data_IF_800528484083
#
_entry.id   IF_800528484083
#
_cell.length_a   1.000
_cell.length_b   1.000
_cell.length_c   1.000
_cell.angle_alpha   90.00
_cell.angle_beta   90.00
_cell.angle_gamma   90.00
#
_symmetry.space_group_name_H-M   'P 1'
#
loop_
_entity.id
_entity.type
_entity.pdbx_description
1 polymer ?
#
# COMPACT_ATOMS: atom_id res chain seq x y z
N UNK A 1 6.79 -23.49 68.43
CA UNK A 1 6.61 -24.62 67.31
C UNK A 1 5.21 -23.65 65.89
N UNK A 2 5.20 -22.45 65.91
CA UNK A 2 4.77 -22.08 64.33
C UNK A 2 5.21 -20.94 63.90
N UNK A 3 6.50 -20.67 64.38
CA UNK A 3 7.45 -19.18 63.91
C UNK A 3 8.04 -20.37 61.89
N UNK A 4 8.15 -20.70 62.20
CA UNK A 4 8.91 -22.06 61.11
C UNK A 4 8.29 -21.64 59.35
N UNK A 5 6.98 -21.95 59.51
CA UNK A 5 6.16 -22.51 58.71
C UNK A 5 5.90 -20.09 58.30
N UNK A 6 5.64 -19.54 59.39
CA UNK A 6 5.32 -17.90 58.73
C UNK A 6 6.57 -17.19 57.55
N UNK A 7 7.93 -17.84 58.45
CA UNK A 7 9.32 -17.66 57.53
C UNK A 7 9.66 -18.02 56.49
N UNK A 8 9.17 -19.70 56.14
CA UNK A 8 9.12 -19.83 54.92
C UNK A 8 8.25 -19.42 53.67
N UNK A 9 6.35 -19.11 54.39
CA UNK A 9 5.35 -18.34 53.55
C UNK A 9 6.30 -17.03 52.77
N UNK A 10 6.73 -16.26 53.54
CA UNK A 10 7.16 -15.16 53.31
C UNK A 10 8.68 -15.38 52.31
N UNK A 11 9.56 -16.25 52.35
CA UNK A 11 10.60 -16.58 51.66
C UNK A 11 9.78 -16.76 50.00
N UNK A 12 8.92 -18.04 50.40
CA UNK A 12 8.31 -17.61 48.67
C UNK A 12 7.62 -16.68 48.24
N UNK A 13 6.72 -15.35 48.84
CA UNK A 13 6.49 -14.70 48.79
C UNK A 13 7.37 -13.63 48.11
N UNK A 14 8.50 -13.75 48.95
CA UNK A 14 9.65 -13.18 48.37
C UNK A 14 10.01 -13.27 47.35
N UNK A 15 10.46 -14.72 46.79
CA UNK A 15 11.46 -14.96 45.22
C UNK A 15 10.27 -14.87 44.23
N UNK A 16 9.03 -14.96 44.83
CA UNK A 16 8.20 -14.76 43.63
C UNK A 16 7.63 -13.84 43.04
N UNK A 17 8.20 -12.90 44.04
CA UNK A 17 8.26 -11.19 44.15
C UNK A 17 9.51 -10.74 43.39
N UNK A 18 10.72 -11.21 43.60
CA UNK A 18 11.92 -10.51 42.91
C UNK A 18 11.92 -11.13 41.50
N UNK A 19 11.37 -12.58 41.30
CA UNK A 19 11.25 -13.17 39.97
C UNK A 19 10.61 -12.59 38.93
N UNK A 20 9.52 -11.32 39.57
CA UNK A 20 8.56 -10.84 38.30
C UNK A 20 9.15 -9.52 37.97
N UNK A 21 10.11 -8.83 38.28
CA UNK A 21 10.63 -7.70 37.57
C UNK A 21 11.71 -7.28 36.60
N UNK A 22 11.71 -8.50 35.59
CA UNK A 22 11.87 -8.26 34.35
C UNK A 22 11.23 -8.77 33.13
N UNK A 23 10.19 -8.38 32.61
CA UNK A 23 9.42 -8.49 31.70
C UNK A 23 9.67 -7.27 30.95
N UNK A 24 10.57 -7.19 29.85
CA UNK A 24 10.95 -6.33 28.75
C UNK A 24 9.94 -6.10 27.74
N UNK A 25 9.83 -4.71 27.89
CA UNK A 25 8.29 -3.92 27.37
C UNK A 25 8.49 -4.51 26.11
N UNK A 26 6.60 -5.49 25.62
CA UNK A 26 6.80 -5.81 24.14
C UNK A 26 6.63 -4.77 23.54
N UNK A 27 6.65 -3.59 23.62
CA UNK A 27 6.19 -2.26 22.82
C UNK A 27 7.20 -2.29 21.51
N UNK A 28 8.64 -2.71 22.06
CA UNK A 28 9.82 -2.01 21.39
C UNK A 28 9.79 -3.15 19.81
N UNK A 29 8.93 -4.26 19.70
CA UNK A 29 8.48 -5.03 18.55
C UNK A 29 7.60 -4.66 18.00
N UNK A 30 6.31 -3.94 18.22
CA UNK A 30 5.27 -3.79 17.31
C UNK A 30 6.02 -1.94 16.74
N UNK A 31 7.15 -1.22 17.31
CA UNK A 31 7.11 -0.03 16.97
C UNK A 31 7.74 0.36 15.28
N UNK A 32 8.70 -0.91 15.79
CA UNK A 32 9.87 -1.25 14.68
C UNK A 32 9.16 -1.85 13.37
N UNK A 33 8.30 -2.72 13.67
CA UNK A 33 7.62 -3.52 11.88
C UNK A 33 6.94 -2.21 11.68
N UNK A 34 6.34 -1.31 12.50
CA UNK A 34 4.97 -0.17 11.38
C UNK A 34 5.74 0.89 11.06
N UNK A 35 7.10 1.28 11.73
CA UNK A 35 8.01 2.28 11.03
C UNK A 35 8.69 1.47 9.38
N UNK A 36 9.25 -0.02 9.38
CA UNK A 36 9.80 -0.29 8.77
C UNK A 36 8.38 -0.65 7.60
N UNK A 37 7.33 -0.67 7.78
CA UNK A 37 6.20 -1.04 6.86
C UNK A 37 5.73 0.02 5.87
N UNK A 38 5.99 1.45 6.78
CA UNK A 38 5.38 2.74 6.43
C UNK A 38 6.61 3.54 5.25
N UNK A 39 7.81 3.00 6.06
CA UNK A 39 9.14 3.14 5.09
C UNK A 39 9.00 2.18 3.43
N UNK A 40 8.59 1.14 3.54
CA UNK A 40 8.41 0.47 2.29
C UNK A 40 7.51 0.88 1.36
N UNK A 41 6.80 1.37 2.21
CA UNK A 41 5.20 1.70 1.33
C UNK A 41 5.31 2.96 0.80
N UNK A 42 6.40 3.66 1.45
CA UNK A 42 6.34 5.33 0.94
C UNK A 42 7.27 4.77 0.28
N UNK A 43 8.32 4.02 0.02
CA UNK A 43 8.96 4.33 -1.27
C UNK A 43 8.51 3.85 -2.32
N UNK A 44 8.06 2.88 -2.14
CA UNK A 44 6.90 1.98 -3.35
C UNK A 44 5.92 3.19 -4.17
N UNK A 45 4.98 4.39 -3.24
CA UNK A 45 4.73 5.00 -3.79
C UNK A 45 5.32 5.62 -4.75
N UNK A 46 6.28 6.08 -3.71
CA UNK A 46 7.44 7.18 -4.81
C UNK A 46 7.83 6.67 -6.02
N UNK A 47 8.58 5.49 -5.98
CA UNK A 47 8.46 4.76 -7.30
C UNK A 47 7.43 4.74 -8.24
N UNK A 48 6.18 4.02 -8.00
CA UNK A 48 5.18 3.86 -8.67
C UNK A 48 4.59 5.52 -9.26
N UNK A 49 4.49 6.38 -8.60
CA UNK A 49 4.38 7.72 -9.28
C UNK A 49 5.67 8.12 -10.54
N UNK A 50 6.28 8.00 -10.35
CA UNK A 50 8.33 8.44 -11.02
C UNK A 50 7.62 7.56 -11.87
N UNK A 51 7.40 6.32 -12.45
CA UNK A 51 7.11 5.15 -13.21
C UNK A 51 6.02 5.64 -14.40
N UNK A 52 4.73 6.07 -13.39
CA UNK A 52 3.12 6.48 -13.89
C UNK A 52 3.58 8.35 -14.92
N UNK A 53 4.22 8.93 -14.16
CA UNK A 53 4.94 10.45 -14.65
C UNK A 53 5.94 10.18 -16.37
N UNK A 54 6.36 9.48 -15.97
CA UNK A 54 7.88 8.35 -16.83
C UNK A 54 6.51 8.08 -18.14
N UNK A 55 5.81 7.22 -18.05
CA UNK A 55 4.82 7.16 -18.90
C UNK A 55 3.80 7.75 -19.50
N UNK A 56 3.37 8.75 -18.51
CA UNK A 56 2.71 9.50 -19.25
C UNK A 56 3.26 10.78 -20.30
N UNK A 57 4.35 11.29 -19.73
CA UNK A 57 5.41 12.41 -20.39
C UNK A 57 5.65 11.37 -22.03
N UNK A 58 6.46 10.29 -21.49
CA UNK A 58 6.76 9.78 -22.82
C UNK A 58 5.60 9.31 -23.29
N UNK A 59 4.66 9.37 -23.40
CA UNK A 59 3.18 8.24 -24.55
C UNK A 59 3.85 6.95 -24.57
N UNK A 60 4.20 6.26 -23.04
CA UNK A 60 4.42 5.15 -23.18
C UNK A 60 2.86 3.98 -22.16
N UNK A 61 2.94 3.21 -23.08
CA UNK A 61 1.79 2.23 -22.28
C UNK A 61 2.55 1.53 -21.37
N UNK A 62 1.88 1.31 -20.22
CA UNK A 62 1.93 0.85 -19.44
C UNK A 62 1.08 -0.81 -18.84
N UNK A 63 1.95 -2.17 -18.59
CA UNK A 63 1.20 -3.04 -17.88
C UNK A 63 1.08 -2.20 -15.63
N UNK A 64 -0.08 -2.17 -15.44
CA UNK A 64 -0.06 -2.76 -13.95
C UNK A 64 -0.94 -3.21 -13.39
N UNK A 65 -0.12 -3.84 -12.58
CA UNK A 65 -1.18 -4.83 -11.23
C UNK A 65 -1.91 -3.82 -10.02
N UNK A 66 -3.62 -3.73 -10.52
CA UNK A 66 -4.24 -3.13 -9.77
C UNK A 66 -5.23 -3.97 -8.77
N UNK A 67 -5.18 -3.43 -7.82
CA UNK A 67 -5.91 -4.35 -6.66
C UNK A 67 -7.43 -3.17 -6.71
N UNK A 68 -8.71 -3.57 -7.06
CA UNK A 68 -10.46 -3.21 -7.24
C UNK A 68 -10.77 -2.67 -6.00
N UNK A 69 -11.23 -1.89 -5.59
CA UNK A 69 -11.55 -1.91 -4.17
C UNK A 69 -13.01 -2.58 -3.93
N UNK A 70 -13.90 -3.04 -4.87
CA UNK A 70 -14.96 -3.78 -4.77
C UNK A 70 -15.23 -4.87 -5.61
N UNK A 71 -14.39 -6.09 -5.64
CA UNK A 71 -14.60 -6.96 -6.55
C UNK A 71 -15.92 -7.82 -6.18
N UNK A 72 -16.58 -8.20 -7.30
CA UNK A 72 -17.31 -9.78 -7.25
C UNK A 72 -16.59 -10.73 -6.34
N UNK A 73 -17.84 -11.44 -6.41
CA UNK A 73 -17.19 -12.40 -5.60
C UNK A 73 -16.55 -13.59 -6.49
N UNK A 74 -16.43 -13.92 -7.85
CA UNK A 74 -16.13 -14.29 -8.77
C UNK A 74 -14.98 -13.79 -9.67
N UNK A 75 -14.63 -12.74 -9.11
CA UNK A 75 -13.57 -11.92 -9.76
C UNK A 75 -12.08 -12.36 -8.89
N UNK A 76 -10.69 -12.14 -9.67
CA UNK A 76 -10.04 -11.62 -8.69
C UNK A 76 -9.97 -9.94 -8.40
N UNK A 77 -9.35 -10.04 -6.96
CA UNK A 77 -9.12 -8.57 -6.32
C UNK A 77 -8.48 -7.98 -6.85
N UNK A 78 -6.96 -8.79 -7.36
CA UNK A 78 -5.80 -8.02 -8.06
C UNK A 78 -5.87 -8.45 -9.64
N UNK A 79 -6.09 -7.34 -10.51
CA UNK A 79 -6.17 -7.70 -11.79
C UNK A 79 -5.05 -6.75 -12.54
N UNK A 80 -4.34 -7.13 -13.46
CA UNK A 80 -3.07 -7.13 -14.30
C UNK A 80 -3.44 -5.95 -15.73
N UNK A 81 -3.23 -5.05 -16.12
CA UNK A 81 -4.15 -4.13 -16.84
C UNK A 81 -3.19 -3.67 -17.82
N UNK A 82 -2.89 -3.85 -19.01
CA UNK A 82 -2.75 -2.94 -20.15
C UNK A 82 -3.44 -1.23 -20.08
N UNK A 83 -2.27 0.09 -20.44
CA UNK A 83 -3.25 0.94 -20.18
C UNK A 83 -2.69 2.13 -20.82
N UNK A 84 -2.96 3.56 -21.46
CA UNK A 84 -2.57 4.23 -22.19
C UNK A 84 -3.12 5.47 -21.40
N UNK A 85 -1.91 6.00 -20.64
CA UNK A 85 -2.47 7.64 -19.69
C UNK A 85 -2.65 8.37 -20.17
N UNK A 86 -4.12 8.82 -20.20
CA UNK A 86 -4.75 10.15 -20.74
C UNK A 86 -4.35 11.76 -19.95
N UNK A 87 -4.49 11.25 -18.57
CA UNK A 87 -4.11 12.12 -17.73
C UNK A 87 -3.70 11.89 -15.88
N UNK A 88 -3.19 12.91 -15.19
CA UNK A 88 -1.88 12.01 -14.26
C UNK A 88 -2.37 13.69 -13.15
N UNK A 89 -3.17 12.94 -12.31
CA UNK A 89 -3.12 13.52 -10.94
C UNK A 89 -2.57 13.69 -9.74
N UNK A 90 -2.53 13.61 -8.53
CA UNK A 90 -1.66 13.57 -7.26
C UNK A 90 -2.20 12.39 -6.80
N UNK A 91 -3.50 12.19 -6.83
CA UNK A 91 -4.47 10.47 -6.21
C UNK A 91 -5.17 10.00 -7.42
N UNK A 92 -4.96 10.65 -8.49
CA UNK A 92 -5.74 9.16 -9.68
C UNK A 92 -5.07 10.04 -11.05
N UNK A 93 -5.54 8.75 -11.71
CA UNK A 93 -4.88 8.87 -13.39
C UNK A 93 -6.22 8.28 -13.97
N UNK A 94 -6.41 9.32 -15.25
CA UNK A 94 -7.20 8.74 -16.25
C UNK A 94 -6.36 7.95 -17.27
N UNK A 95 -6.92 6.96 -18.04
CA UNK A 95 -6.30 5.50 -18.78
C UNK A 95 -7.39 5.14 -19.54
N UNK A 96 -7.03 5.01 -20.83
CA UNK A 96 -7.64 4.13 -21.60
C UNK A 96 -7.17 2.76 -21.29
N UNK A 97 -8.10 1.85 -20.73
CA UNK A 97 -8.07 0.58 -20.55
C UNK A 97 -8.22 -0.36 -21.16
N UNK A 98 -7.09 -1.13 -21.99
CA UNK A 98 -7.40 -2.10 -23.01
C UNK A 98 -8.47 -3.46 -22.69
N UNK A 99 -7.99 -4.22 -21.62
CA UNK A 99 -8.79 -5.28 -21.49
C UNK A 99 -10.59 -4.57 -21.26
N UNK A 100 -10.94 -3.51 -21.23
CA UNK A 100 -11.91 -2.62 -21.40
C UNK A 100 -12.45 -2.21 -22.68
N UNK A 101 -11.73 -1.93 -23.05
CA UNK A 101 -11.90 -1.15 -24.46
C UNK A 101 -12.32 0.22 -24.24
N UNK A 102 -12.07 0.75 -23.04
CA UNK A 102 -12.87 2.10 -22.67
C UNK A 102 -11.68 3.06 -21.63
N UNK A 103 -12.09 4.59 -21.33
CA UNK A 103 -11.86 5.37 -20.33
C UNK A 103 -11.82 4.88 -18.44
N UNK A 104 -10.90 4.79 -18.24
CA UNK A 104 -11.45 4.61 -16.67
C UNK A 104 -10.05 5.51 -15.75
N UNK A 105 -10.97 5.92 -14.36
CA UNK A 105 -10.07 6.58 -13.77
C UNK A 105 -9.33 5.30 -12.28
N UNK A 106 -8.52 5.40 -12.47
CA UNK A 106 -7.42 4.62 -11.50
C UNK A 106 -6.98 5.68 -10.44
N UNK A 107 -7.21 5.11 -8.94
CA UNK A 107 -6.65 5.53 -7.83
C UNK A 107 -5.23 4.98 -7.37
N UNK A 108 -4.11 5.79 -7.50
CA UNK A 108 -2.51 5.42 -8.09
C UNK A 108 -2.40 4.76 -6.58
N UNK A 109 -3.11 4.75 -5.09
CA UNK A 109 -2.55 3.93 -4.25
C UNK A 109 -3.34 2.14 -4.36
N UNK A 110 -3.62 2.55 -5.35
CA UNK A 110 -4.42 0.74 -5.91
C UNK A 110 -3.45 0.38 -6.65
N UNK A 111 -1.87 1.33 -7.36
CA UNK A 111 -1.40 0.29 -7.77
C UNK A 111 -0.35 -0.31 -7.43
N UNK A 112 -0.24 -1.66 -7.49
CA UNK A 112 0.53 -2.43 -6.87
C UNK A 112 1.90 -2.84 -7.85
N UNK A 113 2.06 -2.77 -8.55
CA UNK A 113 3.47 -2.30 -9.71
C UNK A 113 3.11 -1.83 -11.01
N UNK A 114 4.06 -1.07 -11.79
CA UNK A 114 4.55 -0.87 -12.79
C UNK A 114 5.37 -1.44 -13.52
N UNK A 115 4.80 -1.80 -15.18
CA UNK A 115 6.05 -1.61 -15.96
C UNK A 115 5.95 -1.14 -17.42
N UNK A 116 6.73 -0.53 -17.60
CA UNK A 116 7.06 0.60 -19.08
C UNK A 116 6.95 -0.47 -19.80
N UNK A 117 6.31 -0.37 -21.09
CA UNK A 117 6.40 -1.27 -22.34
C UNK A 117 6.91 0.08 -23.88
N UNK A 118 6.95 -1.27 -24.54
CA UNK A 118 7.91 -0.30 -25.66
C UNK A 118 6.82 0.49 -27.04
N UNK A 119 5.66 0.32 -26.41
CA UNK A 119 4.76 0.71 -27.60
C UNK A 119 3.77 2.24 -27.08
N UNK A 120 4.25 3.15 -27.86
CA UNK A 120 3.05 4.45 -27.97
C UNK A 120 2.16 4.57 -27.89
N UNK A 121 1.47 5.42 -27.42
CA UNK A 121 0.16 6.33 -27.70
C UNK A 121 0.03 7.49 -28.10
N UNK A 122 -1.37 7.88 -28.50
CA UNK A 122 -1.65 9.43 -28.64
C UNK A 122 -2.71 9.05 -27.52
N UNK A 123 -3.17 10.66 -27.27
CA UNK A 123 -4.01 10.80 -26.23
C UNK A 123 -5.58 11.76 -27.75
N UNK A 124 -6.49 11.07 -27.52
CA UNK A 124 -7.43 11.42 -28.39
C UNK A 124 -7.16 13.43 -28.38
N UNK A 125 -7.71 13.94 -29.42
CA UNK A 125 -7.81 15.46 -29.12
C UNK A 125 -9.07 15.87 -28.41
N UNK A 126 -10.05 15.04 -28.37
CA UNK A 126 -11.37 15.05 -27.40
C UNK A 126 -11.61 14.88 -26.05
N UNK A 127 -10.19 14.30 -25.96
CA UNK A 127 -10.18 13.88 -24.05
C UNK A 127 -10.13 15.01 -23.33
N UNK A 128 -11.19 14.71 -22.39
CA UNK A 128 -11.30 16.15 -21.67
C UNK A 128 -11.30 15.07 -20.09
N UNK A 129 -9.85 15.31 -19.07
CA UNK A 129 -9.59 15.29 -18.15
C UNK A 129 -11.01 15.23 -16.60
N UNK A 130 -11.07 13.76 -16.21
CA UNK A 130 -12.54 13.81 -15.05
C UNK A 130 -11.65 14.62 -13.67
N UNK A 131 -12.98 15.22 -13.03
CA UNK A 131 -12.67 15.69 -11.74
C UNK A 131 -11.86 14.67 -11.03
N UNK A 132 -12.03 13.47 -11.31
CA UNK A 132 -10.68 12.43 -9.59
C UNK A 132 -9.56 12.93 -9.79
N UNK A 133 -8.73 13.70 -11.89
CA UNK A 133 -7.51 13.86 -12.21
C UNK A 133 -7.25 15.56 -11.38
N UNK A 134 -8.21 16.07 -11.96
CA UNK A 134 -8.20 17.34 -11.85
C UNK A 134 -8.06 18.10 -9.98
N UNK A 135 -9.13 17.65 -9.76
CA UNK A 135 -9.38 18.39 -7.97
C UNK A 135 -9.19 17.14 -6.94
N UNK A 136 -9.06 15.62 -7.31
CA UNK A 136 -8.37 14.68 -6.63
C UNK A 136 -10.08 14.01 -5.24
N UNK A 137 -11.34 14.49 -5.57
CA UNK A 137 -12.31 14.41 -5.18
C UNK A 137 -12.48 12.85 -5.54
#
# INVERSE_FOLDING_TARGET
>A
MGWIVVILIAFIILVVWLGQRRRPSQNASHQLTTAKVAGEARVTKNKTMELLRLAYTKRLRVTVEYETGNPKPEEPARKVRDIDIYGLGNEYFDAYCHHRSAQRTFKISRVLWVRICDETYQIPPDYVPTGWVTEGK
#
